data_IF_624153615485
#
_entry.id   IF_624153615485
#
_cell.length_a   1.000
_cell.length_b   1.000
_cell.length_c   1.000
_cell.angle_alpha   90.00
_cell.angle_beta   90.00
_cell.angle_gamma   90.00
#
_symmetry.space_group_name_H-M   'P 1'
#
loop_
_entity.id
_entity.type
_entity.pdbx_description
1 polymer ?
#
# COMPACT_ATOMS: atom_id res chain seq x y z
N UNK A 1 49.75 20.33 0.02
CA UNK A 1 48.73 20.20 -1.35
C UNK A 1 47.39 20.04 -0.83
N UNK A 2 46.72 21.17 -0.53
CA UNK A 2 45.25 21.42 0.22
C UNK A 2 44.17 20.26 -0.36
N UNK A 3 43.59 19.49 0.02
CA UNK A 3 42.79 18.73 0.00
C UNK A 3 41.37 19.69 1.04
N UNK A 4 40.73 20.19 0.44
CA UNK A 4 39.40 20.60 0.49
C UNK A 4 38.42 19.53 0.98
N UNK A 5 37.85 19.65 2.44
CA UNK A 5 36.47 19.08 3.33
C UNK A 5 35.42 19.44 1.98
N UNK A 6 34.49 18.45 1.79
CA UNK A 6 32.92 18.18 1.02
C UNK A 6 32.03 18.77 2.27
N UNK A 7 31.09 19.45 2.08
CA UNK A 7 30.31 20.12 3.58
C UNK A 7 29.41 18.89 3.47
N UNK A 8 29.30 18.43 4.69
CA UNK A 8 28.47 17.00 5.30
C UNK A 8 26.79 18.13 5.42
N UNK A 9 26.06 16.90 5.15
CA UNK A 9 24.53 16.73 6.17
C UNK A 9 24.14 18.08 5.91
N UNK A 10 22.31 17.83 5.47
CA UNK A 10 21.41 18.67 5.73
C UNK A 10 20.90 17.73 6.17
N UNK A 11 20.99 17.14 7.44
CA UNK A 11 19.30 16.38 8.19
C UNK A 11 18.10 17.07 7.79
N UNK A 12 17.24 16.84 7.17
CA UNK A 12 15.91 17.89 7.17
C UNK A 12 14.91 16.67 8.55
N UNK A 13 15.55 18.17 9.63
CA UNK A 13 14.37 17.70 10.63
C UNK A 13 12.97 18.10 10.07
N UNK A 14 12.18 17.40 10.35
CA UNK A 14 10.27 17.22 10.31
C UNK A 14 10.21 18.52 11.56
N UNK A 15 9.98 19.81 11.21
CA UNK A 15 9.62 20.18 12.11
C UNK A 15 7.90 20.19 11.80
N UNK A 16 6.56 20.31 12.99
CA UNK A 16 5.43 20.06 13.50
C UNK A 16 5.23 21.75 13.32
N UNK A 17 5.31 22.16 12.30
CA UNK A 17 4.36 23.84 12.17
C UNK A 17 3.60 23.96 11.89
N UNK A 18 2.91 24.79 13.19
CA UNK A 18 1.53 25.35 12.87
C UNK A 18 1.76 26.35 12.24
N UNK A 19 1.17 25.97 11.37
CA UNK A 19 0.28 27.12 10.61
C UNK A 19 -0.80 27.96 11.18
N UNK A 20 -0.72 29.27 10.82
CA UNK A 20 -2.20 30.24 11.38
C UNK A 20 -3.20 30.00 10.23
N UNK A 21 -4.64 30.31 11.27
CA UNK A 21 -5.86 30.26 10.47
C UNK A 21 -6.13 31.51 9.73
N UNK A 22 -6.59 31.72 8.49
CA UNK A 22 -7.04 32.85 8.13
C UNK A 22 -8.85 32.94 8.07
N UNK A 23 -9.68 33.53 8.71
CA UNK A 23 -10.89 33.19 8.56
C UNK A 23 -12.25 33.40 7.48
N UNK A 24 -12.88 32.72 6.95
CA UNK A 24 -13.23 32.53 5.83
C UNK A 24 -14.74 32.70 6.59
N UNK A 25 -15.29 34.05 5.40
CA UNK A 25 -16.81 35.12 5.82
C UNK A 25 -17.24 34.00 4.79
N UNK A 26 -18.60 33.68 5.41
CA UNK A 26 -19.64 33.16 4.93
C UNK A 26 -20.97 34.45 4.28
N UNK A 27 -20.89 34.11 2.87
CA UNK A 27 -22.16 34.74 2.26
C UNK A 27 -23.06 34.10 2.26
N UNK A 28 -24.18 34.43 3.21
CA UNK A 28 -25.57 33.33 2.65
C UNK A 28 -26.55 34.00 1.34
N UNK A 29 -26.45 32.54 0.46
CA UNK A 29 -27.21 33.38 -0.33
C UNK A 29 -28.95 31.79 -0.63
N UNK A 30 -29.74 33.17 0.11
CA UNK A 30 -31.68 32.41 0.00
C UNK A 30 -32.17 32.38 -1.44
N UNK A 31 -32.25 31.32 -2.32
CA UNK A 31 -33.18 31.15 -3.48
C UNK A 31 -34.21 30.13 -3.06
N UNK A 32 -35.02 30.79 -3.12
CA UNK A 32 -36.44 30.45 -3.39
C UNK A 32 -37.01 29.33 -4.10
N UNK A 33 -37.57 28.20 -3.57
CA UNK A 33 -38.02 27.15 -4.29
C UNK A 33 -39.26 27.35 -5.05
N UNK A 34 -39.07 26.92 -6.47
CA UNK A 34 -40.35 26.70 -7.34
C UNK A 34 -40.64 25.60 -7.61
N UNK A 35 -41.76 25.01 -7.09
CA UNK A 35 -42.50 23.65 -7.52
C UNK A 35 -42.93 23.98 -8.96
N UNK A 36 -42.48 22.77 -9.62
CA UNK A 36 -43.18 22.80 -11.30
C UNK A 36 -43.22 21.00 -10.98
N UNK A 37 -44.72 20.80 -11.08
CA UNK A 37 -45.12 19.51 -11.41
C UNK A 37 -45.39 18.89 -13.09
N UNK A 38 -44.81 17.70 -12.94
CA UNK A 38 -44.60 16.64 -14.21
C UNK A 38 -45.01 15.54 -13.40
N UNK A 39 -45.80 15.03 -14.27
CA UNK A 39 -46.76 13.45 -14.33
C UNK A 39 -45.21 12.87 -14.55
N UNK A 40 -44.96 11.45 -14.15
CA UNK A 40 -45.02 10.13 -15.12
C UNK A 40 -44.02 9.96 -16.20
N UNK A 41 -42.45 9.71 -16.02
CA UNK A 41 -42.04 8.56 -16.64
C UNK A 41 -41.22 7.90 -15.43
N UNK A 42 -42.19 6.47 -16.13
CA UNK A 42 -41.00 5.39 -14.85
C UNK A 42 -39.60 4.84 -15.71
N UNK A 43 -38.71 5.41 -14.96
CA UNK A 43 -37.59 4.85 -15.42
C UNK A 43 -38.00 3.35 -15.23
N UNK A 44 -37.36 2.77 -16.36
CA UNK A 44 -37.07 1.02 -16.02
C UNK A 44 -35.60 1.25 -15.89
N UNK A 45 -35.46 0.84 -14.70
CA UNK A 45 -34.59 -0.35 -13.84
C UNK A 45 -34.12 -0.97 -14.79
N UNK A 46 -33.23 -0.72 -15.87
CA UNK A 46 -31.68 -1.22 -16.59
C UNK A 46 -31.14 -2.31 -15.01
N UNK A 47 -31.95 -3.53 -15.28
CA UNK A 47 -30.54 -4.62 -14.67
C UNK A 47 -29.36 -4.26 -14.77
N UNK A 48 -28.55 -4.04 -14.46
CA UNK A 48 -26.99 -4.16 -14.61
C UNK A 48 -26.56 -5.46 -14.58
N UNK A 49 -25.90 -6.22 -15.57
CA UNK A 49 -25.68 -7.56 -15.99
C UNK A 49 -24.77 -7.48 -14.72
N UNK A 50 -24.88 -7.80 -13.81
CA UNK A 50 -24.15 -8.43 -12.64
C UNK A 50 -23.40 -9.37 -12.73
N UNK A 51 -22.21 -9.29 -13.54
CA UNK A 51 -20.67 -10.16 -13.56
C UNK A 51 -20.49 -9.85 -12.05
N UNK A 52 -19.59 -10.93 -11.60
CA UNK A 52 -19.36 -11.56 -9.90
C UNK A 52 -18.12 -10.62 -9.70
N UNK A 53 -17.98 -9.70 -9.01
CA UNK A 53 -16.93 -8.35 -8.95
C UNK A 53 -16.12 -9.71 -8.00
N UNK A 54 -14.69 -9.08 -8.55
CA UNK A 54 -13.41 -8.93 -8.19
C UNK A 54 -13.53 -8.96 -6.16
N UNK A 55 -13.58 -9.94 -5.91
CA UNK A 55 -13.35 -9.76 -4.12
C UNK A 55 -12.00 -9.50 -3.62
N UNK A 56 -11.62 -8.54 -3.23
CA UNK A 56 -10.27 -8.26 -2.95
C UNK A 56 -10.06 -7.93 -1.16
N UNK A 57 -9.10 -8.50 -0.34
CA UNK A 57 -8.27 -8.33 0.78
C UNK A 57 -7.57 -7.65 0.59
N UNK A 58 -7.76 -5.81 0.99
CA UNK A 58 -6.36 -5.44 1.61
C UNK A 58 -5.59 -5.02 2.40
N UNK A 59 -3.81 -5.31 2.58
CA UNK A 59 -3.20 -5.29 3.37
C UNK A 59 -2.42 -4.48 3.37
N UNK A 60 -2.20 -3.53 4.18
CA UNK A 60 -0.94 -2.32 3.74
C UNK A 60 -0.35 -1.71 5.20
N UNK A 61 0.94 -1.22 4.93
CA UNK A 61 1.49 -0.37 5.91
C UNK A 61 1.58 1.16 5.24
N UNK A 62 0.10 1.35 5.09
CA UNK A 62 -0.28 2.73 4.47
C UNK A 62 0.28 3.90 4.94
N UNK A 63 0.90 4.33 3.85
CA UNK A 63 1.12 5.95 3.85
C UNK A 63 0.29 6.91 2.95
N UNK A 64 -0.16 8.22 3.12
CA UNK A 64 -1.08 8.75 2.59
C UNK A 64 -1.35 9.05 1.08
N UNK A 65 -1.64 9.68 0.69
CA UNK A 65 -1.27 10.15 -0.87
C UNK A 65 -0.31 10.10 -1.71
N UNK A 66 0.17 8.78 -1.17
CA UNK A 66 1.80 8.58 -2.00
C UNK A 66 1.04 6.75 -2.83
N UNK A 67 2.26 6.23 -2.80
CA UNK A 67 1.94 4.98 -3.36
C UNK A 67 0.83 3.86 -2.59
N UNK A 68 1.10 3.83 -1.17
CA UNK A 68 -0.53 2.90 -0.67
C UNK A 68 -1.42 3.67 -0.44
N UNK A 69 -1.63 4.76 -0.59
CA UNK A 69 -2.91 5.69 -0.36
C UNK A 69 -3.52 5.62 -1.69
N UNK A 70 -2.80 5.59 -2.62
CA UNK A 70 -3.30 5.74 -3.76
C UNK A 70 -3.42 4.75 -4.86
N UNK A 71 -2.80 3.56 -4.43
CA UNK A 71 -3.43 2.14 -4.45
C UNK A 71 -4.27 1.99 -4.18
N UNK A 72 -4.77 2.28 -2.81
CA UNK A 72 -5.82 1.45 -2.06
C UNK A 72 -7.28 3.03 -2.79
N UNK A 73 -7.00 4.48 -2.66
CA UNK A 73 -8.32 5.15 -3.79
C UNK A 73 -8.31 4.42 -5.24
N UNK A 74 -7.12 3.85 -6.12
CA UNK A 74 -7.67 3.39 -7.02
C UNK A 74 -8.72 2.40 -7.06
N UNK A 75 -8.37 1.45 -6.07
CA UNK A 75 -9.05 0.08 -6.05
C UNK A 75 -10.12 -0.08 -5.47
N UNK A 76 -10.39 1.34 -4.60
CA UNK A 76 -12.02 1.85 -4.19
C UNK A 76 -12.62 2.43 -5.35
N UNK A 77 -12.05 2.76 -5.96
CA UNK A 77 -12.38 3.33 -7.05
C UNK A 77 -12.76 2.31 -8.68
N UNK A 78 -12.86 1.09 -8.62
CA UNK A 78 -12.86 0.03 -9.40
C UNK A 78 -14.51 -0.36 -9.07
N UNK A 79 -15.30 -0.42 -9.77
CA UNK A 79 -16.84 -1.02 -10.32
C UNK A 79 -16.20 -2.84 -10.61
N UNK A 80 -15.81 -3.39 -11.03
CA UNK A 80 -15.43 -4.57 -11.06
C UNK A 80 -14.92 -4.88 -9.49
N UNK A 81 -14.34 -4.17 -8.68
CA UNK A 81 -13.75 -5.09 -7.24
C UNK A 81 -14.72 -4.18 -6.01
N UNK A 82 -14.46 -5.41 -5.37
CA UNK A 82 -15.39 -5.26 -4.36
C UNK A 82 -14.41 -5.70 -3.03
N UNK A 83 -13.72 -4.72 -2.28
CA UNK A 83 -12.86 -4.78 -1.26
C UNK A 83 -13.40 -5.32 -0.15
N UNK A 84 -13.08 -6.37 0.80
CA UNK A 84 -13.73 -6.71 1.81
C UNK A 84 -13.47 -6.01 3.02
N UNK A 85 -12.37 -5.99 3.05
CA UNK A 85 -11.84 -4.72 4.33
C UNK A 85 -10.28 -4.21 4.14
N UNK A 86 -9.87 -3.20 4.58
CA UNK A 86 -8.42 -2.96 4.73
C UNK A 86 -8.19 -3.16 6.28
N UNK A 87 -6.84 -4.41 6.28
CA UNK A 87 -5.70 -4.63 7.29
C UNK A 87 -4.76 -4.11 7.50
N UNK A 88 -3.96 -2.93 8.19
CA UNK A 88 -3.28 -2.27 8.06
C UNK A 88 -1.81 -3.04 9.51
N UNK A 89 -0.59 -2.89 8.89
CA UNK A 89 0.63 -3.61 9.03
C UNK A 89 1.77 -2.37 9.35
N UNK A 90 2.74 -2.38 10.56
CA UNK A 90 3.68 -2.07 10.48
C UNK A 90 4.65 -1.80 9.78
N UNK A 91 5.26 -1.08 8.57
CA UNK A 91 6.34 -0.91 7.88
C UNK A 91 6.67 0.58 7.26
N UNK A 92 6.11 1.31 6.74
CA UNK A 92 6.00 2.13 6.13
C UNK A 92 5.82 3.44 7.06
N UNK A 93 4.68 2.93 7.97
CA UNK A 93 4.12 3.83 8.77
C UNK A 93 3.63 2.47 9.92
N UNK A 94 3.17 3.04 11.33
CA UNK A 94 2.49 2.39 12.30
C UNK A 94 2.07 1.76 11.79
N UNK A 95 0.95 1.16 12.63
CA UNK A 95 -0.26 0.04 11.90
C UNK A 95 -1.33 0.83 12.40
N UNK A 96 -0.82 1.61 13.56
CA UNK A 96 -2.33 2.20 14.14
C UNK A 96 -2.21 3.60 13.43
N UNK A 97 -0.95 4.05 13.05
CA UNK A 97 -0.92 5.71 12.43
C UNK A 97 -2.03 5.04 10.77
N UNK A 98 -1.34 3.97 9.83
CA UNK A 98 -1.75 3.81 9.16
C UNK A 98 -3.49 2.98 8.91
N UNK A 99 -3.52 3.01 10.26
CA UNK A 99 -5.28 2.74 9.98
C UNK A 99 -5.75 4.01 10.11
N UNK A 100 -4.93 5.42 10.61
CA UNK A 100 -6.00 6.81 10.27
C UNK A 100 -6.07 7.56 9.17
N UNK A 101 -4.81 6.69 8.45
CA UNK A 101 -4.92 7.36 6.90
C UNK A 101 -5.65 6.28 6.14
N UNK A 102 -5.71 5.19 6.06
CA UNK A 102 -7.10 4.13 5.17
C UNK A 102 -7.95 4.82 5.86
N UNK A 103 -8.78 5.10 6.80
CA UNK A 103 -9.85 5.28 7.43
C UNK A 103 -10.09 7.32 6.78
N UNK A 104 -8.53 7.81 6.70
CA UNK A 104 -9.13 8.94 6.04
C UNK A 104 -9.66 8.94 4.33
N UNK A 105 -8.58 7.98 3.51
CA UNK A 105 -8.77 7.86 2.59
C UNK A 105 -10.70 7.34 2.34
N UNK A 106 -10.42 6.37 3.32
CA UNK A 106 -12.08 5.72 2.97
C UNK A 106 -12.85 6.83 3.07
N UNK A 107 -13.19 7.68 4.09
CA UNK A 107 -13.93 8.81 4.28
C UNK A 107 -14.45 9.76 3.13
N UNK A 108 -12.62 9.66 1.87
CA UNK A 108 -13.21 10.83 1.18
C UNK A 108 -13.12 9.99 -0.25
N UNK A 109 -13.41 8.47 -0.86
CA UNK A 109 -13.28 7.74 -1.83
C UNK A 109 -14.40 7.11 -1.48
N UNK A 110 -15.63 6.65 -0.87
CA UNK A 110 -16.60 6.13 -0.71
C UNK A 110 -16.55 4.87 -0.17
N UNK A 111 -15.53 4.61 0.51
CA UNK A 111 -14.83 3.55 1.63
C UNK A 111 -15.73 3.64 2.87
N UNK A 112 -17.09 4.10 3.11
CA UNK A 112 -17.40 4.23 4.30
C UNK A 112 -18.04 3.01 5.15
N UNK A 113 -18.55 2.07 4.10
CA UNK A 113 -18.64 0.68 4.29
C UNK A 113 -17.83 -0.61 4.86
N UNK A 114 -16.42 -0.78 4.53
CA UNK A 114 -15.61 -1.55 4.71
C UNK A 114 -15.61 -1.50 5.99
N UNK A 115 -14.74 -2.59 6.54
CA UNK A 115 -14.18 -3.09 7.88
C UNK A 115 -12.62 -2.56 7.54
N UNK A 116 -12.20 -1.72 9.02
CA UNK A 116 -10.79 -1.30 8.91
C UNK A 116 -10.41 -2.05 9.82
N UNK A 117 -9.03 -2.30 10.42
CA UNK A 117 -8.74 -2.92 11.38
C UNK A 117 -7.48 -2.76 11.26
N UNK A 118 -6.75 -2.00 12.89
CA UNK A 118 -5.06 -2.11 12.55
C UNK A 118 -4.71 -3.90 13.04
N UNK A 119 -4.02 -3.73 12.45
CA UNK A 119 -3.31 -5.49 12.34
C UNK A 119 -2.18 -5.18 13.45
N UNK A 120 -1.11 -6.34 12.84
CA UNK A 120 0.33 -6.43 13.50
C UNK A 120 1.21 -4.67 13.32
N UNK A 121 1.42 -4.91 15.40
CA UNK A 121 1.78 -3.88 15.10
C UNK A 121 3.83 -4.00 15.37
N UNK A 122 4.40 -5.15 15.55
CA UNK A 122 5.20 -5.94 15.39
C UNK A 122 5.43 -6.79 14.60
N UNK A 123 7.10 -7.25 14.12
CA UNK A 123 7.13 -8.89 13.24
C UNK A 123 6.98 -9.75 14.19
N UNK A 124 7.00 -10.81 13.55
CA UNK A 124 6.64 -12.28 14.08
C UNK A 124 7.70 -12.56 15.03
N UNK A 125 8.84 -12.05 14.88
CA UNK A 125 10.00 -12.16 15.58
C UNK A 125 10.29 -11.33 16.91
N UNK A 126 10.23 -11.64 18.04
CA UNK A 126 10.56 -10.75 18.67
C UNK A 126 11.39 -9.64 19.27
N UNK A 127 11.62 -8.82 19.14
CA UNK A 127 13.09 -7.79 19.17
C UNK A 127 13.30 -7.40 18.07
N UNK A 128 12.71 -7.74 16.81
CA UNK A 128 13.28 -7.77 15.33
C UNK A 128 13.23 -6.48 15.03
N UNK A 129 12.48 -5.25 15.41
CA UNK A 129 12.73 -3.80 15.07
C UNK A 129 13.92 -3.46 15.92
N UNK A 130 14.39 -4.17 16.66
CA UNK A 130 15.90 -3.67 17.65
C UNK A 130 16.65 -3.75 16.86
N UNK A 131 16.89 -5.16 16.18
CA UNK A 131 17.97 -5.02 15.18
C UNK A 131 17.62 -4.57 13.75
N UNK A 132 16.62 -3.87 13.44
CA UNK A 132 16.51 -3.72 11.98
C UNK A 132 17.33 -2.41 11.68
N UNK A 133 17.62 -1.60 12.51
CA UNK A 133 18.61 -0.48 12.68
C UNK A 133 19.95 -0.52 11.99
N UNK A 134 20.33 -1.92 13.37
CA UNK A 134 21.73 -1.72 12.80
C UNK A 134 22.26 -2.59 11.87
N UNK A 135 21.34 -3.71 11.43
CA UNK A 135 21.45 -4.24 10.22
C UNK A 135 21.92 -3.35 8.86
N UNK A 136 20.69 -2.15 8.86
CA UNK A 136 20.58 -1.81 7.51
C UNK A 136 21.74 -0.79 7.72
N UNK A 137 22.20 -0.36 9.30
CA UNK A 137 23.29 1.02 9.29
C UNK A 137 25.16 0.10 8.73
N UNK A 138 24.88 -1.55 9.35
CA UNK A 138 25.89 -2.32 8.73
C UNK A 138 26.07 -2.51 7.51
N UNK A 139 25.12 -2.70 6.73
CA UNK A 139 24.66 -3.36 4.79
C UNK A 139 23.98 -2.24 4.21
N UNK A 140 24.20 -1.17 3.97
CA UNK A 140 22.94 -0.12 3.26
C UNK A 140 22.81 -0.32 1.94
N UNK A 141 21.42 -0.40 2.08
CA UNK A 141 20.99 -0.43 0.35
C UNK A 141 21.17 1.07 -0.28
N UNK A 142 20.42 1.41 -1.58
CA UNK A 142 20.37 2.22 -2.39
C UNK A 142 19.86 3.09 -1.38
N UNK A 143 18.23 2.73 -0.63
CA UNK A 143 17.06 3.90 0.19
C UNK A 143 17.37 3.59 1.54
N UNK A 144 18.55 3.09 2.38
CA UNK A 144 18.65 3.08 3.49
C UNK A 144 18.69 3.86 4.30
N UNK A 145 18.60 5.08 3.84
CA UNK A 145 17.83 6.54 4.88
C UNK A 145 16.63 6.43 4.67
N UNK A 146 15.39 5.67 4.35
CA UNK A 146 14.66 5.60 4.49
C UNK A 146 14.26 4.68 5.30
N UNK A 147 13.80 4.14 6.43
CA UNK A 147 13.11 3.31 7.78
C UNK A 147 11.93 3.40 7.90
N UNK A 148 11.19 3.58 7.39
CA UNK A 148 9.68 3.88 7.63
C UNK A 148 9.37 4.14 9.42
N UNK A 149 8.67 2.92 10.04
CA UNK A 149 8.30 3.34 11.04
C UNK A 149 8.88 3.30 12.12
N UNK A 150 10.24 2.73 12.11
CA UNK A 150 11.01 2.27 13.42
C UNK A 150 11.79 3.66 13.15
N UNK A 151 11.84 4.80 12.34
CA UNK A 151 12.72 5.93 12.18
C UNK A 151 12.24 6.98 12.85
N UNK A 152 11.08 7.04 13.85
CA UNK A 152 10.35 8.07 14.78
C UNK A 152 9.33 7.08 16.09
N UNK A 153 9.01 7.70 16.55
CA UNK A 153 8.14 7.32 18.44
C UNK A 153 7.11 6.80 17.51
N UNK A 154 6.84 5.54 18.15
CA UNK A 154 5.80 4.86 18.08
C UNK A 154 4.26 5.24 18.17
N UNK A 155 3.34 4.54 17.03
CA UNK A 155 2.25 5.26 17.45
C UNK A 155 0.91 4.13 17.96
N UNK A 156 0.17 4.39 18.92
CA UNK A 156 -0.27 3.38 19.07
C UNK A 156 -1.87 4.08 19.62
N UNK A 157 -2.08 4.89 19.21
CA UNK A 157 -3.59 5.13 19.04
C UNK A 157 -4.21 6.21 17.70
N UNK A 158 -4.25 4.72 16.55
CA UNK A 158 -5.15 5.96 15.74
C UNK A 158 -6.12 7.14 15.68
N UNK A 159 -6.77 7.25 16.75
CA UNK A 159 -7.48 8.59 16.85
C UNK A 159 -6.96 9.56 17.18
N UNK A 160 -6.00 9.81 17.83
CA UNK A 160 -4.96 10.72 18.34
C UNK A 160 -4.09 11.03 16.91
N UNK A 161 -3.96 10.02 16.45
CA UNK A 161 -3.12 10.57 14.77
C UNK A 161 -4.04 10.86 14.09
N UNK A 162 -5.36 10.52 13.64
CA UNK A 162 -6.27 11.05 12.84
C UNK A 162 -6.93 12.43 13.18
N UNK A 163 -7.28 12.52 14.68
CA UNK A 163 -7.73 13.65 15.06
C UNK A 163 -6.45 15.49 14.59
N UNK A 164 -5.23 14.75 15.19
CA UNK A 164 -4.56 15.42 15.36
C UNK A 164 -4.24 16.45 13.83
N UNK A 165 -3.77 15.21 13.06
CA UNK A 165 -3.45 15.19 11.03
C UNK A 165 -4.61 15.85 10.79
N UNK A 166 -5.79 15.70 11.07
CA UNK A 166 -7.60 16.46 10.31
C UNK A 166 -7.43 17.07 10.73
N UNK A 167 -7.62 17.78 12.13
CA UNK A 167 -8.03 18.43 12.79
C UNK A 167 -9.44 18.79 13.17
N UNK A 168 -10.17 16.74 12.94
CA UNK A 168 -11.64 16.18 12.99
C UNK A 168 -11.65 15.60 13.35
N UNK A 169 -12.94 14.68 13.57
CA UNK A 169 -13.28 13.41 14.24
C UNK A 169 -13.80 12.59 13.04
N UNK A 170 -13.00 11.02 13.14
CA UNK A 170 -13.53 10.17 12.15
C UNK A 170 -15.37 9.97 12.21
N UNK A 171 -15.57 9.72 11.19
CA UNK A 171 -16.49 9.17 10.72
C UNK A 171 -16.96 7.48 10.98
N UNK A 172 -15.66 6.77 10.05
CA UNK A 172 -15.41 5.59 10.20
C UNK A 172 -14.89 5.18 11.71
N UNK A 173 -15.54 3.92 12.13
CA UNK A 173 -15.13 3.45 13.29
C UNK A 173 -14.41 2.41 12.98
N UNK A 174 -13.34 2.08 13.19
CA UNK A 174 -12.75 0.21 13.23
C UNK A 174 -13.08 -0.45 14.06
N UNK A 175 -13.02 -1.74 13.19
CA UNK A 175 -12.83 -2.70 14.24
C UNK A 175 -12.38 -3.25 15.13
N UNK A 176 -12.64 -3.70 16.34
CA UNK A 176 -11.64 -4.42 17.25
C UNK A 176 -10.96 -5.63 17.14
N UNK A 177 -11.73 -6.79 16.05
CA UNK A 177 -11.45 -7.64 15.65
C UNK A 177 -9.49 -7.74 15.39
N UNK A 178 -9.23 -8.70 15.41
CA UNK A 178 -7.61 -9.47 15.22
C UNK A 178 -7.77 -9.04 13.77
N UNK A 179 -6.70 -8.88 13.48
CA UNK A 179 -6.29 -8.44 11.57
C UNK A 179 -6.00 -10.28 10.62
N UNK A 180 -5.48 -11.00 11.72
CA UNK A 180 -5.14 -12.48 11.33
C UNK A 180 -6.35 -12.92 11.11
N UNK A 181 -7.43 -12.89 12.11
CA UNK A 181 -8.72 -13.88 12.22
C UNK A 181 -9.93 -13.09 11.45
N UNK A 182 -9.87 -12.33 11.16
CA UNK A 182 -10.56 -11.17 9.77
C UNK A 182 -9.93 -11.68 8.62
N UNK A 183 -8.69 -11.60 8.21
CA UNK A 183 -8.45 -12.96 6.78
C UNK A 183 -8.84 -13.95 6.96
N UNK A 184 -8.39 -14.66 8.02
CA UNK A 184 -8.52 -16.21 8.00
C UNK A 184 -10.40 -16.46 7.57
N UNK A 185 -11.06 -15.61 8.48
CA UNK A 185 -13.20 -15.72 8.79
C UNK A 185 -13.40 -15.08 6.48
N UNK A 186 -12.68 -14.04 6.40
CA UNK A 186 -13.13 -13.65 4.78
C UNK A 186 -12.31 -14.64 3.89
N UNK A 187 -11.83 -15.55 4.06
CA UNK A 187 -11.13 -16.26 2.95
C UNK A 187 -12.28 -17.67 3.24
N UNK A 188 -12.43 -17.70 4.47
CA UNK A 188 -13.02 -19.48 4.76
C UNK A 188 -14.32 -18.71 4.70
N UNK A 189 -15.17 -17.72 4.14
CA UNK A 189 -16.60 -17.44 4.16
C UNK A 189 -16.57 -17.65 2.94
N UNK A 190 -15.70 -17.57 1.61
CA UNK A 190 -15.95 -17.35 0.28
C UNK A 190 -14.64 -18.00 -0.26
N UNK A 191 -14.31 -19.22 -0.01
CA UNK A 191 -13.08 -20.34 -0.49
C UNK A 191 -12.95 -20.19 -2.31
N UNK A 192 -11.96 -19.90 -2.68
CA UNK A 192 -11.21 -19.64 -3.73
C UNK A 192 -11.91 -18.23 -4.45
N UNK A 193 -12.47 -17.75 -3.43
CA UNK A 193 -13.04 -16.33 -4.54
C UNK A 193 -11.99 -15.12 -3.97
N UNK A 194 -11.21 -15.12 -2.96
CA UNK A 194 -11.09 -13.91 -2.36
C UNK A 194 -9.16 -14.05 -2.64
N UNK A 195 -9.27 -12.53 -3.59
CA UNK A 195 -8.14 -12.15 -3.79
C UNK A 195 -7.10 -11.45 -2.58
N UNK A 196 -6.55 -11.67 -1.90
CA UNK A 196 -5.36 -11.28 -1.31
C UNK A 196 -4.43 -9.68 -1.80
N UNK A 197 -4.57 -8.51 -1.51
CA UNK A 197 -3.63 -7.57 -1.86
C UNK A 197 -2.71 -7.24 -0.98
N UNK A 198 -1.38 -7.97 -0.64
CA UNK A 198 -0.31 -7.33 0.40
C UNK A 198 0.67 -6.68 -0.22
N UNK A 199 0.26 -4.99 0.22
CA UNK A 199 1.38 -4.77 -0.12
C UNK A 199 2.37 -3.50 0.93
N UNK A 200 2.10 -3.95 1.99
CA UNK A 200 3.42 -4.29 3.40
C UNK A 200 3.88 -5.32 4.00
N UNK A 201 4.61 -5.05 4.64
CA UNK A 201 5.01 -6.49 5.81
C UNK A 201 4.04 -7.59 5.76
N UNK A 202 4.03 -8.86 5.21
CA UNK A 202 3.64 -9.93 5.34
C UNK A 202 2.84 -10.72 6.95
N UNK A 203 3.22 -9.75 8.11
CA UNK A 203 2.78 -10.10 9.35
C UNK A 203 1.45 -10.80 9.65
N UNK A 204 0.16 -9.74 9.05
CA UNK A 204 -0.62 -10.24 9.13
C UNK A 204 -1.47 -11.21 8.50
N UNK A 205 -0.73 -11.65 7.70
CA UNK A 205 -1.26 -13.20 6.58
C UNK A 205 -0.28 -13.91 7.35
N UNK A 206 0.87 -14.01 7.35
CA UNK A 206 1.51 -14.82 8.45
C UNK A 206 1.13 -15.72 9.38
N UNK A 207 0.20 -14.49 10.73
CA UNK A 207 -0.40 -14.97 11.46
C UNK A 207 -1.44 -15.75 11.33
N UNK A 208 -2.18 -15.61 10.28
CA UNK A 208 -3.46 -15.62 9.91
C UNK A 208 -3.11 -17.18 9.77
N UNK A 209 -2.41 -17.69 8.20
CA UNK A 209 -1.38 -18.81 8.35
C UNK A 209 -1.22 -20.01 9.62
N UNK A 210 -0.38 -19.52 10.87
CA UNK A 210 -0.24 -19.86 11.89
C UNK A 210 -1.04 -20.24 12.88
N UNK A 211 -2.47 -20.22 12.56
CA UNK A 211 -4.01 -20.00 12.99
C UNK A 211 -4.16 -21.08 12.50
N UNK A 212 -4.53 -20.43 10.98
CA UNK A 212 -5.56 -21.24 10.13
C UNK A 212 -4.47 -21.50 8.77
N UNK A 213 -3.96 -22.62 8.95
CA UNK A 213 -3.00 -23.12 7.59
C UNK A 213 -3.97 -23.43 6.57
N UNK A 214 -4.79 -24.12 7.11
CA UNK A 214 -6.05 -24.28 5.36
C UNK A 214 -6.70 -23.31 4.56
N UNK A 215 -6.26 -21.80 4.77
CA UNK A 215 -6.27 -20.53 4.48
C UNK A 215 -5.81 -20.52 2.95
N UNK A 216 -4.62 -20.58 2.72
CA UNK A 216 -3.68 -20.98 1.91
C UNK A 216 -4.45 -21.26 0.68
N UNK A 217 -4.79 -22.88 1.03
CA UNK A 217 -5.53 -23.29 -0.44
C UNK A 217 -6.51 -23.02 -0.51
N UNK A 218 -7.25 -22.43 -0.07
CA UNK A 218 -9.08 -21.37 -0.29
C UNK A 218 -8.94 -20.01 -0.56
N UNK A 219 -7.37 -19.30 -0.56
CA UNK A 219 -7.20 -18.26 -1.31
C UNK A 219 -7.48 -18.37 -2.59
N UNK A 220 -8.09 -17.34 -3.89
CA UNK A 220 -7.91 -17.37 -4.61
C UNK A 220 -6.47 -16.88 -5.57
N UNK A 221 -5.78 -15.78 -4.99
CA UNK A 221 -4.61 -16.00 -5.13
C UNK A 221 -4.31 -14.98 -4.20
N UNK A 222 -2.93 -14.47 -4.37
CA UNK A 222 -2.24 -13.53 -3.15
C UNK A 222 -0.87 -12.96 -4.57
N UNK A 223 -1.46 -11.27 -4.37
CA UNK A 223 0.05 -10.55 -5.11
C UNK A 223 0.37 -10.09 -3.64
N UNK A 224 1.91 -9.89 -3.94
CA UNK A 224 2.31 -9.26 -2.83
C UNK A 224 3.34 -8.03 -3.80
N UNK A 225 3.66 -6.77 -3.03
CA UNK A 225 4.60 -6.10 -3.03
C UNK A 225 5.35 -6.61 -2.37
N UNK A 226 6.83 -6.50 -2.35
CA UNK A 226 8.07 -7.13 -1.62
C UNK A 226 9.05 -7.64 -2.53
N UNK A 227 10.13 -7.65 -1.84
CA UNK A 227 11.20 -8.83 -2.33
C UNK A 227 12.09 -8.18 -3.33
N UNK A 228 13.40 -8.61 -4.06
CA UNK A 228 14.25 -8.49 -4.64
C UNK A 228 14.48 -9.49 -5.35
N UNK A 229 14.35 -10.44 -6.62
CA UNK A 229 14.62 -11.54 -6.90
C UNK A 229 15.84 -11.85 -7.72
N UNK A 230 16.03 -10.68 -8.53
CA UNK A 230 17.10 -10.97 -9.66
C UNK A 230 17.75 -9.27 -9.62
N UNK A 231 17.66 -8.93 -8.76
CA UNK A 231 18.01 -7.29 -8.86
C UNK A 231 18.55 -7.31 -7.15
N UNK A 232 19.34 -5.74 -7.28
CA UNK A 232 19.68 -5.62 -5.68
C UNK A 232 18.56 -5.00 -5.03
N UNK A 233 18.50 -5.26 -3.69
CA UNK A 233 17.83 -4.76 -2.54
C UNK A 233 18.29 -3.37 -2.78
N UNK A 234 16.72 -2.86 -1.96
CA UNK A 234 16.60 -1.20 -1.76
C UNK A 234 17.28 -0.81 -0.28
N UNK A 235 16.88 -1.60 1.01
CA UNK A 235 16.81 -1.26 2.16
C UNK A 235 18.36 -2.21 2.68
N UNK A 236 18.82 -3.27 2.37
CA UNK A 236 19.90 -3.43 2.57
C UNK A 236 20.32 -3.65 0.60
N UNK A 237 21.36 -4.47 0.70
CA UNK A 237 21.86 -4.86 -0.98
C UNK A 237 21.08 -6.28 -1.51
N UNK A 238 20.97 -6.54 -0.35
CA UNK A 238 19.98 -8.39 -0.57
C UNK A 238 18.45 -8.58 -0.48
N UNK A 239 17.87 -6.99 0.31
CA UNK A 239 16.87 -7.12 0.57
C UNK A 239 15.96 -5.80 0.53
N UNK A 240 14.16 -6.14 -0.19
CA UNK A 240 13.25 -5.06 -0.17
C UNK A 240 12.61 -4.59 1.06
N UNK A 241 12.44 -3.49 1.66
CA UNK A 241 11.99 -3.44 2.72
C UNK A 241 10.87 -4.12 3.31
N UNK A 242 9.92 -4.40 2.64
CA UNK A 242 8.63 -5.14 3.18
C UNK A 242 8.79 -6.59 3.42
N UNK A 243 9.92 -7.48 2.68
CA UNK A 243 10.63 -8.54 3.25
C UNK A 243 11.56 -8.65 4.17
N UNK A 244 12.74 -7.44 4.52
CA UNK A 244 13.23 -7.06 5.34
C UNK A 244 12.81 -6.62 6.53
N UNK A 245 11.60 -5.77 6.93
CA UNK A 245 10.58 -5.76 7.89
C UNK A 245 10.66 -7.35 8.67
N UNK A 246 9.88 -7.98 7.93
CA UNK A 246 9.90 -9.19 8.81
C UNK A 246 9.87 -10.29 7.67
N UNK A 247 11.18 -10.38 7.78
CA UNK A 247 11.77 -11.97 7.00
C UNK A 247 11.14 -13.33 7.11
N UNK A 248 10.70 -13.67 8.51
CA UNK A 248 9.79 -14.69 8.83
C UNK A 248 8.51 -14.91 8.35
N UNK A 249 7.96 -13.89 8.11
CA UNK A 249 6.42 -13.65 7.73
C UNK A 249 6.26 -14.08 6.38
N UNK A 250 7.47 -13.33 5.64
CA UNK A 250 7.87 -13.02 4.23
C UNK A 250 7.85 -14.47 3.50
N UNK A 251 8.65 -15.37 4.61
CA UNK A 251 9.24 -17.09 4.04
C UNK A 251 8.18 -17.38 4.38
N UNK A 252 7.10 -17.88 5.83
CA UNK A 252 6.12 -18.11 5.53
C UNK A 252 5.15 -17.92 4.45
N UNK A 253 4.75 -17.21 4.27
CA UNK A 253 3.74 -16.73 2.76
C UNK A 253 3.99 -17.37 2.12
N UNK A 254 5.25 -17.04 1.26
CA UNK A 254 6.09 -17.81 -0.08
C UNK A 254 5.46 -19.26 -0.10
N UNK A 255 6.16 -19.71 1.36
CA UNK A 255 5.76 -21.28 1.68
C UNK A 255 5.14 -21.82 1.96
N UNK A 256 3.64 -21.01 1.85
CA UNK A 256 2.19 -21.61 2.01
C UNK A 256 1.97 -22.23 0.53
N UNK A 257 0.76 -23.18 0.05
CA UNK A 257 0.48 -23.77 -0.86
C UNK A 257 -0.82 -22.74 -1.10
N UNK A 258 -0.31 -21.50 -1.47
CA UNK A 258 -1.52 -20.55 -2.02
C UNK A 258 -1.83 -21.14 -3.53
N UNK A 259 -3.06 -21.27 -3.99
CA UNK A 259 -3.27 -21.78 -5.65
C UNK A 259 -2.52 -20.69 -7.08
N UNK A 260 -2.05 -19.37 -6.69
CA UNK A 260 -1.67 -18.79 -7.42
C UNK A 260 -0.95 -17.47 -6.21
N UNK A 261 0.64 -17.47 -6.46
CA UNK A 261 1.11 -16.50 -6.16
C UNK A 261 1.86 -15.20 -7.63
N UNK A 262 1.60 -14.20 -6.72
CA UNK A 262 2.45 -13.09 -7.61
C UNK A 262 3.09 -11.99 -6.87
N UNK A 263 4.93 -11.61 -7.14
CA UNK A 263 5.68 -10.81 -6.61
C UNK A 263 5.71 -9.92 -7.24
N UNK A 264 5.21 -8.85 -6.94
CA UNK A 264 5.46 -7.61 -7.82
C UNK A 264 7.07 -6.70 -6.46
N UNK A 265 7.98 -7.29 -7.29
CA UNK A 265 9.54 -7.06 -6.63
C UNK A 265 9.73 -6.01 -7.26
N UNK A 266 11.19 -5.35 -6.74
CA UNK A 266 11.55 -4.72 -6.88
C UNK A 266 12.47 -4.98 -8.42
N UNK A 267 12.63 -5.94 -9.69
CA UNK A 267 12.74 -6.09 -10.69
C UNK A 267 11.85 -5.82 -11.74
N UNK A 268 10.47 -5.60 -11.27
CA UNK A 268 9.47 -4.42 -12.00
C UNK A 268 9.15 -3.37 -11.65
N UNK A 269 9.50 -2.93 -10.25
CA UNK A 269 9.02 -1.45 -9.61
C UNK A 269 10.81 -0.62 -10.24
N UNK A 270 11.66 -1.01 -10.20
CA UNK A 270 12.88 -0.22 -10.80
C UNK A 270 12.80 0.11 -12.36
N UNK A 271 11.99 -0.46 -12.95
CA UNK A 271 11.33 0.00 -14.43
C UNK A 271 10.23 0.91 -14.46
N UNK A 272 9.99 1.49 -13.59
CA UNK A 272 8.59 2.26 -13.70
C UNK A 272 9.10 3.53 -12.74
N UNK A 273 9.05 4.28 -13.28
CA UNK A 273 9.66 5.95 -12.54
C UNK A 273 8.46 6.79 -12.97
N UNK A 274 7.91 7.75 -12.02
CA UNK A 274 6.71 8.57 -12.01
C UNK A 274 7.70 9.88 -12.13
N UNK A 275 7.90 10.92 -13.16
CA UNK A 275 8.11 11.89 -13.85
C UNK A 275 7.10 13.12 -13.07
N UNK A 276 7.40 14.59 -12.76
CA UNK A 276 6.77 15.57 -12.58
C UNK A 276 5.51 15.33 -13.57
N UNK A 277 5.30 15.10 -14.71
CA UNK A 277 4.25 15.43 -15.58
C UNK A 277 3.32 14.22 -15.44
N UNK A 278 3.81 12.83 -14.95
CA UNK A 278 2.95 11.74 -14.64
C UNK A 278 2.24 12.33 -13.35
N UNK A 279 3.28 12.66 -12.41
CA UNK A 279 2.64 13.15 -10.85
C UNK A 279 1.41 14.15 -10.89
N UNK A 280 1.40 15.33 -11.75
CA UNK A 280 0.85 16.12 -12.25
C UNK A 280 -0.73 15.51 -12.86
N UNK A 281 -0.52 14.49 -13.78
CA UNK A 281 -1.35 14.08 -14.45
C UNK A 281 -2.64 13.05 -13.17
N UNK A 282 -1.76 12.66 -12.53
CA UNK A 282 -2.42 11.76 -11.14
C UNK A 282 -3.27 12.86 -10.11
N UNK A 283 -2.59 14.02 -9.78
CA UNK A 283 -2.84 15.40 -8.99
C UNK A 283 -4.20 15.99 -9.63
N UNK A 284 -3.97 15.89 -10.72
CA UNK A 284 -4.99 16.90 -11.56
C UNK A 284 -6.32 16.07 -11.52
N UNK A 285 -6.01 14.92 -12.15
CA UNK A 285 -7.33 13.53 -12.52
C UNK A 285 -8.15 13.51 -10.92
N UNK A 286 -7.76 13.75 -9.72
CA UNK A 286 -8.59 14.35 -8.65
C UNK A 286 -9.30 15.87 -8.63
N UNK A 287 -10.26 15.62 -8.24
CA UNK A 287 -11.19 16.95 -8.65
C UNK A 287 -11.54 17.59 -7.30
N UNK A 288 -11.71 16.37 -5.57
CA UNK A 288 -12.17 17.19 -4.47
C UNK A 288 -10.74 17.46 -4.24
N UNK A 289 -10.86 18.81 -3.35
CA UNK A 289 -10.27 19.97 -2.85
C UNK A 289 -9.20 18.92 -1.34
N UNK A 290 -10.02 18.20 -0.77
CA UNK A 290 -9.83 17.51 0.80
C UNK A 290 -9.03 15.94 -0.09
N UNK A 291 -8.81 15.68 -1.05
CA UNK A 291 -8.35 14.81 -1.75
C UNK A 291 -7.08 15.11 -1.87
N UNK A 292 -6.73 16.26 -2.98
CA UNK A 292 -5.41 17.12 -3.74
C UNK A 292 -4.66 18.01 -2.34
N UNK A 293 -5.39 17.73 -1.03
CA UNK A 293 -4.41 18.53 0.28
C UNK A 293 -3.63 17.63 0.54
N UNK A 294 -4.51 16.07 0.57
CA UNK A 294 -3.42 14.62 0.94
C UNK A 294 -2.29 14.68 0.02
N UNK A 295 -2.47 14.99 -1.26
CA UNK A 295 -1.46 14.59 -2.16
C UNK A 295 -0.28 15.85 -2.25
N UNK A 296 -0.94 16.92 -1.51
CA UNK A 296 0.34 18.47 -1.80
C UNK A 296 0.83 18.20 0.24
N UNK A 297 0.39 17.44 0.73
CA UNK A 297 1.20 17.07 2.08
C UNK A 297 2.54 15.80 1.97
N UNK A 298 2.20 15.22 0.86
CA UNK A 298 3.19 14.11 0.21
C UNK A 298 4.47 14.30 0.18
N UNK A 299 5.56 13.50 0.45
CA UNK A 299 7.06 14.26 -0.08
C UNK A 299 7.15 14.04 -1.60
N UNK A 300 6.50 13.64 -2.36
CA UNK A 300 6.62 13.46 -3.49
C UNK A 300 6.20 14.97 -4.43
N UNK A 301 5.09 15.35 -4.21
CA UNK A 301 4.68 16.53 -4.40
C UNK A 301 5.78 18.06 -3.99
N UNK A 302 6.03 17.83 -2.81
CA UNK A 302 7.47 18.33 -2.27
C UNK A 302 8.66 18.24 -3.15
N UNK A 303 9.03 17.18 -3.90
CA UNK A 303 10.24 16.76 -4.31
C UNK A 303 9.70 17.43 -5.79
N UNK A 304 8.81 17.41 -6.35
CA UNK A 304 8.34 17.84 -7.99
C UNK A 304 8.31 19.42 -8.01
N UNK A 305 8.13 20.03 -6.79
CA UNK A 305 8.30 21.63 -6.57
C UNK A 305 9.65 21.94 -6.93
N UNK A 306 10.61 21.50 -5.72
CA UNK A 306 11.82 21.72 -5.32
C UNK A 306 12.52 21.41 -6.69
N UNK A 307 12.10 20.19 -7.23
CA UNK A 307 13.15 19.64 -8.25
C UNK A 307 12.32 18.83 -9.80
N UNK A 308 11.57 20.12 -10.62
CA UNK A 308 11.11 19.19 -11.50
C UNK A 308 11.94 18.29 -12.56
N UNK A 309 12.98 18.03 -12.51
CA UNK A 309 14.04 17.17 -13.11
C UNK A 309 14.03 15.35 -12.62
N UNK A 310 13.18 15.50 -10.91
CA UNK A 310 13.55 14.62 -10.18
C UNK A 310 12.49 13.37 -10.77
N UNK A 311 12.57 11.81 -10.68
CA UNK A 311 12.00 10.77 -10.44
C UNK A 311 11.45 10.20 -9.19
N UNK A 312 10.63 9.65 -9.06
CA UNK A 312 10.34 8.81 -7.93
C UNK A 312 10.29 7.31 -9.00
N UNK A 313 10.60 6.39 -8.11
CA UNK A 313 10.16 4.76 -8.10
C UNK A 313 8.75 4.94 -8.05
N UNK A 314 7.87 3.59 -8.20
CA UNK A 314 6.59 3.49 -7.97
C UNK A 314 6.78 1.85 -7.65
N UNK A 315 5.98 1.57 -6.57
CA UNK A 315 6.15 -0.33 -6.17
C UNK A 315 4.59 -0.41 -5.89
N UNK A 316 3.59 0.25 -4.69
CA UNK A 316 2.33 -0.35 -4.45
C UNK A 316 1.47 -0.33 -5.34
N UNK A 317 1.31 0.70 -6.02
CA UNK A 317 0.69 0.83 -7.12
C UNK A 317 0.37 0.18 -8.44
N UNK A 318 1.82 -0.77 -8.44
CA UNK A 318 1.62 -1.27 -9.72
C UNK A 318 1.17 -2.61 -8.94
N UNK A 319 1.11 -2.81 -7.89
CA UNK A 319 0.49 -4.26 -7.29
C UNK A 319 -1.26 -4.07 -7.47
N UNK A 320 -1.25 -2.86 -7.23
CA UNK A 320 -2.96 -2.31 -7.43
C UNK A 320 -3.71 -2.59 -8.38
N UNK A 321 -2.80 -2.08 -9.69
CA UNK A 321 -2.94 -2.18 -10.92
C UNK A 321 -3.21 -3.51 -11.66
N UNK A 322 -2.12 -4.31 -11.06
CA UNK A 322 -2.21 -5.87 -11.38
C UNK A 322 -3.22 -6.61 -10.70
N UNK A 323 -3.67 -6.09 -10.03
CA UNK A 323 -4.76 -6.65 -9.50
C UNK A 323 -6.59 -5.91 -9.98
N UNK A 324 -6.59 -5.33 -10.81
CA UNK A 324 -6.96 -4.54 -11.44
C UNK A 324 -7.21 -5.98 -12.44
N UNK A 325 -5.94 -5.59 -13.12
CA UNK A 325 -5.91 -5.98 -14.34
C UNK A 325 -4.72 -6.24 -14.82
N UNK A 326 -4.87 -7.66 -14.38
CA UNK A 326 -2.81 -8.30 -15.08
C UNK A 326 -2.49 -8.38 -16.32
N UNK A 327 -3.79 -7.80 -16.88
CA UNK A 327 -2.89 -7.44 -18.32
C UNK A 327 -1.89 -6.44 -18.83
N UNK A 328 -1.70 -5.80 -17.99
CA UNK A 328 -0.73 -4.83 -18.00
C UNK A 328 0.89 -5.33 -17.99
N UNK A 329 0.67 -6.66 -17.60
CA UNK A 329 1.99 -7.17 -17.09
C UNK A 329 2.17 -8.03 -19.09
N UNK A 330 3.43 -7.12 -19.64
CA UNK A 330 4.02 -8.00 -20.97
C UNK A 330 5.43 -8.31 -20.56
N UNK A 331 5.50 -8.80 -19.58
CA UNK A 331 7.36 -9.90 -19.41
C UNK A 331 7.27 -10.13 -18.06
N UNK A 332 7.34 -11.61 -17.38
CA UNK A 332 7.65 -12.32 -16.69
C UNK A 332 8.60 -13.13 -16.45
N UNK A 333 9.03 -13.61 -15.19
CA UNK A 333 9.22 -15.04 -15.32
C UNK A 333 8.65 -15.76 -13.95
N UNK A 334 8.47 -17.11 -14.24
CA UNK A 334 8.10 -17.66 -13.19
C UNK A 334 8.91 -18.36 -12.48
N UNK A 335 8.50 -18.85 -10.65
CA UNK A 335 10.45 -19.53 -10.55
C UNK A 335 10.02 -20.04 -9.52
N UNK A 336 10.47 -20.89 -8.40
CA UNK A 336 10.45 -20.96 -7.44
C UNK A 336 11.52 -20.43 -6.39
N UNK A 337 10.91 -19.70 -5.88
CA UNK A 337 11.16 -18.96 -4.78
C UNK A 337 11.15 -19.25 -2.87
N UNK A 338 12.39 -18.86 -2.29
CA UNK A 338 12.15 -18.81 -0.83
C UNK A 338 13.15 -17.35 -0.10
N UNK A 339 13.12 -16.93 1.05
CA UNK A 339 13.37 -16.13 1.85
C UNK A 339 14.50 -16.42 2.79
N UNK A 340 15.49 -16.05 2.61
CA UNK A 340 16.43 -16.27 3.96
C UNK A 340 15.85 -15.59 5.28
N UNK A 341 15.01 -16.30 5.44
CA UNK A 341 14.49 -15.88 7.55
C UNK A 341 15.41 -16.36 8.64
N UNK A 342 16.70 -16.82 8.27
CA UNK A 342 17.83 -17.10 9.24
C UNK A 342 18.10 -15.85 10.02
N UNK A 343 17.70 -15.80 11.20
CA UNK A 343 18.70 -14.67 11.90
C UNK A 343 20.00 -14.53 12.46
N UNK A 344 20.54 -13.00 11.74
CA UNK A 344 22.10 -13.15 11.69
C UNK A 344 22.69 -13.87 10.27
N UNK A 345 21.95 -13.98 9.60
CA UNK A 345 22.36 -14.50 8.26
C UNK A 345 23.23 -13.41 7.89
N UNK A 346 23.84 -12.95 6.69
CA UNK A 346 24.26 -12.10 5.95
C UNK A 346 23.40 -11.81 4.82
N UNK A 347 22.60 -12.27 4.56
CA UNK A 347 21.54 -11.87 3.43
C UNK A 347 19.96 -11.90 3.82
N UNK A 348 20.07 -11.79 5.46
CA UNK A 348 18.51 -11.48 6.02
C UNK A 348 17.48 -10.89 5.34
N UNK A 349 16.18 -11.56 4.91
CA UNK A 349 15.18 -11.16 4.00
C UNK A 349 15.54 -11.41 2.90
N UNK A 350 16.78 -11.74 2.07
CA UNK A 350 16.87 -11.90 0.64
C UNK A 350 15.64 -13.10 0.37
N UNK A 351 15.30 -12.47 -1.00
CA UNK A 351 14.20 -13.51 -1.75
C UNK A 351 15.65 -14.21 -2.89
N UNK A 352 15.57 -15.55 -3.03
CA UNK A 352 16.18 -16.34 -3.97
C UNK A 352 15.60 -17.41 -4.30
N UNK A 353 16.02 -17.81 -5.81
CA UNK A 353 15.63 -18.79 -6.57
C UNK A 353 16.26 -20.59 -5.89
N UNK A 354 14.99 -21.30 -5.98
CA UNK A 354 15.88 -22.19 -5.43
C UNK A 354 14.77 -23.46 -6.30
N UNK A 355 15.45 -24.74 -6.43
CA UNK A 355 15.62 -25.97 -7.22
C UNK A 355 14.43 -26.90 -6.24
N UNK A 356 14.07 -26.64 -4.63
CA UNK A 356 13.23 -27.42 -3.85
C UNK A 356 11.61 -27.71 -4.88
N UNK A 357 11.26 -28.65 -4.75
CA UNK A 357 10.38 -29.30 -5.43
C UNK A 357 9.26 -29.08 -4.45
N UNK A 358 9.48 -28.61 -3.15
CA UNK A 358 8.86 -28.00 -2.27
C UNK A 358 8.35 -26.77 -1.91
N UNK A 359 8.98 -26.11 -2.54
CA UNK A 359 8.23 -24.49 -2.91
C UNK A 359 7.70 -24.63 -4.40
N UNK A 360 6.21 -23.36 -4.30
CA UNK A 360 5.39 -23.13 -5.26
C UNK A 360 6.36 -22.34 -6.30
N UNK A 361 5.61 -22.55 -7.58
CA UNK A 361 6.29 -21.72 -8.79
C UNK A 361 5.46 -20.34 -8.67
N UNK A 362 5.89 -19.21 -8.22
CA UNK A 362 5.59 -18.09 -7.96
C UNK A 362 5.85 -17.44 -9.43
N UNK A 363 4.91 -15.94 -10.14
CA UNK A 363 5.15 -15.50 -10.85
C UNK A 363 5.55 -14.12 -10.54
N UNK A 364 6.83 -13.68 -11.19
CA UNK A 364 7.65 -12.35 -11.08
C UNK A 364 7.27 -11.26 -12.18
N UNK A 365 6.58 -10.69 -12.02
CA UNK A 365 6.56 -9.36 -13.21
C UNK A 365 8.14 -8.92 -13.41
N UNK A 366 8.33 -8.49 -14.86
CA UNK A 366 9.57 -7.84 -14.92
C UNK A 366 8.96 -6.64 -16.59
N UNK A 367 8.33 -6.90 -17.07
CA UNK A 367 8.00 -5.62 -17.73
C UNK A 367 6.40 -5.47 -17.40
N UNK A 368 6.10 -4.08 -17.70
CA UNK A 368 4.32 -3.73 -17.22
C UNK A 368 4.29 -2.63 -18.83
N UNK A 369 3.11 -2.79 -19.38
CA UNK A 369 2.43 -2.01 -20.16
C UNK A 369 2.72 -0.53 -19.67
N UNK A 370 3.60 0.15 -19.46
CA UNK A 370 3.61 1.69 -18.63
C UNK A 370 2.42 3.02 -19.27
N UNK A 371 2.28 3.12 -20.02
CA UNK A 371 0.97 3.77 -20.68
C UNK A 371 -0.43 3.19 -20.64
N UNK A 372 -0.69 2.11 -20.47
CA UNK A 372 -2.01 1.20 -19.59
C UNK A 372 -1.80 1.75 -18.27
N UNK A 373 -0.78 1.31 -17.45
CA UNK A 373 -0.98 1.36 -16.23
C UNK A 373 -1.19 3.07 -15.73
N UNK A 374 -0.66 3.99 -16.33
CA UNK A 374 -1.08 5.68 -15.94
C UNK A 374 -2.40 5.63 -16.41
N UNK A 375 -2.82 5.12 -17.36
CA UNK A 375 -4.22 5.41 -18.22
C UNK A 375 -5.53 4.68 -16.79
N UNK A 376 -4.76 3.48 -16.21
CA UNK A 376 -5.94 3.02 -15.02
C UNK A 376 -5.64 3.81 -13.93
N UNK A 377 -4.55 4.31 -13.74
CA UNK A 377 -4.42 5.50 -12.06
C UNK A 377 -4.89 6.43 -12.71
N UNK A 378 -4.86 7.10 -13.51
CA UNK A 378 -5.68 8.69 -13.79
C UNK A 378 -7.39 8.27 -13.70
N UNK A 379 -7.23 7.51 -14.43
CA UNK A 379 -9.09 7.31 -15.02
C UNK A 379 -9.59 6.46 -13.66
N UNK A 380 -9.02 6.05 -12.56
CA UNK A 380 -9.65 5.29 -11.73
C UNK A 380 -9.88 6.90 -10.27
N UNK A 381 -8.58 7.44 -10.52
CA UNK A 381 -8.78 8.43 -9.76
C UNK A 381 -9.75 9.82 -10.04
N UNK A 382 -10.38 9.93 -11.27
CA UNK A 382 -10.91 10.96 -12.05
C UNK A 382 -12.26 10.78 -11.52
N UNK A 383 -12.85 10.16 -10.86
CA UNK A 383 -14.20 9.98 -10.18
C UNK A 383 -14.36 10.32 -8.98
N UNK A 384 -12.83 11.07 -8.03
CA UNK A 384 -12.98 11.92 -6.94
C UNK A 384 -12.78 13.29 -7.02
#
# INVERSE_FOLDING_TARGET
>A
MCLNPVPSETVVQQHSGKFPMYPIYSIGFLLLAVMSLFPGCQKMQQEESGGDKKSVLFDSDMVEAFDDGVAFMIMLGTDDIKIKGLTTVTGNAWAQESLAFGIRIGELCGGKNLTYIAGAQYPIRPGRLDSFNEEVDANPGENASYRGAVSYIEENDWRSVYTDRYNRQPEIKPSSEEASEYIARQILSSPGQLTILAIGPCTNIAKALASHPEIASQTKEIIYMGGAVWCDGNTTPYAEMNFLYDPEAAAACIRAPFPKQTIVSLDVCNTVRMDRQQFMAVYQSVHSEELKELFRWNYAYQLFENDPSATQLVWDLISAVIAIDSGIITGYRDARLDVDDVPDSPTYGKVYETQSPSRQIIRVPLQIDQNKFWDIVTSRLSQY
#
